data_IF_916900608343
#
_entry.id   IF_916900608343
#
_cell.length_a   1.000
_cell.length_b   1.000
_cell.length_c   1.000
_cell.angle_alpha   90.00
_cell.angle_beta   90.00
_cell.angle_gamma   90.00
#
_symmetry.space_group_name_H-M   'P 1'
#
loop_
_entity.id
_entity.type
_entity.pdbx_description
1 polymer ?
#
# COMPACT_ATOMS: atom_id res chain seq x y z
N UNK A 1 4.35 2.77 -20.53
CA UNK A 1 5.05 2.58 -19.53
C UNK A 1 4.06 3.02 -19.14
N UNK A 2 3.89 2.44 -17.26
CA UNK A 2 3.50 2.95 -16.34
C UNK A 2 4.29 3.14 -15.45
N UNK A 3 3.31 4.30 -14.46
CA UNK A 3 4.50 4.42 -13.40
C UNK A 3 3.90 3.87 -12.13
N UNK A 4 3.26 2.86 -12.25
CA UNK A 4 2.91 2.03 -11.07
C UNK A 4 3.04 1.40 -10.48
N UNK A 5 3.39 1.11 -8.92
CA UNK A 5 4.04 0.21 -7.89
C UNK A 5 3.25 -0.60 -7.90
N UNK A 6 4.08 -1.86 -7.60
CA UNK A 6 3.11 -3.06 -7.91
C UNK A 6 3.85 -3.73 -6.21
N UNK A 7 3.07 -4.33 -5.76
CA UNK A 7 3.60 -5.20 -4.48
C UNK A 7 3.67 -6.86 -5.49
N UNK A 8 4.68 -7.25 -4.59
CA UNK A 8 5.46 -8.31 -5.38
C UNK A 8 5.28 -9.77 -4.21
N UNK A 9 5.03 -10.33 -4.16
CA UNK A 9 4.96 -11.68 -3.36
C UNK A 9 5.70 -13.09 -4.20
N UNK A 10 6.58 -12.92 -2.99
CA UNK A 10 7.75 -14.16 -3.50
C UNK A 10 7.94 -14.12 -5.10
N UNK A 11 8.40 -13.28 -5.51
CA UNK A 11 9.23 -13.00 -6.96
C UNK A 11 7.80 -12.34 -8.29
N UNK A 12 6.32 -12.66 -7.70
CA UNK A 12 5.34 -12.31 -8.76
C UNK A 12 4.32 -11.41 -8.29
N UNK A 13 4.30 -9.94 -9.24
CA UNK A 13 2.82 -9.73 -8.50
C UNK A 13 1.82 -10.02 -7.90
N UNK A 14 1.49 -9.11 -6.87
CA UNK A 14 0.40 -10.17 -6.61
C UNK A 14 -1.04 -9.06 -6.68
N UNK A 15 -2.10 -9.03 -7.59
CA UNK A 15 -3.05 -8.16 -8.47
C UNK A 15 -3.85 -8.48 -7.43
N UNK A 16 -4.04 -9.71 -6.19
CA UNK A 16 -5.42 -9.64 -5.46
C UNK A 16 -4.77 -8.93 -4.07
N UNK A 17 -3.59 -8.56 -3.69
CA UNK A 17 -3.13 -7.86 -2.74
C UNK A 17 -3.99 -6.50 -2.28
N UNK A 18 -4.79 -6.35 -1.42
CA UNK A 18 -5.22 -5.18 -0.63
C UNK A 18 -4.80 -4.93 0.75
N UNK A 19 -4.48 -3.97 1.10
CA UNK A 19 -4.02 -3.77 2.41
C UNK A 19 -2.82 -3.08 2.42
N UNK A 20 -2.13 -2.48 3.86
CA UNK A 20 -0.68 -1.79 3.76
C UNK A 20 0.44 -2.59 3.56
N UNK A 21 1.20 -1.77 2.73
CA UNK A 21 2.88 -2.56 2.36
C UNK A 21 3.87 -2.16 2.60
N UNK A 22 4.67 -2.11 3.05
CA UNK A 22 6.25 -1.18 3.30
C UNK A 22 7.14 -1.20 2.37
N UNK A 23 6.93 0.21 2.06
CA UNK A 23 8.32 0.47 0.95
C UNK A 23 9.16 1.52 1.74
N UNK A 24 10.27 1.47 1.58
CA UNK A 24 11.44 2.71 1.52
C UNK A 24 11.21 3.28 2.91
N UNK A 25 11.05 2.62 3.64
CA UNK A 25 10.55 3.22 5.19
C UNK A 25 9.53 3.81 5.36
N UNK A 26 8.39 3.42 4.89
CA UNK A 26 7.18 3.92 4.79
C UNK A 26 5.74 3.13 4.53
N UNK A 27 5.02 2.92 4.92
CA UNK A 27 3.55 1.96 5.03
C UNK A 27 2.84 2.89 3.51
N UNK A 28 2.36 2.05 2.50
CA UNK A 28 1.74 2.66 1.46
C UNK A 28 0.39 1.56 1.29
N UNK A 29 -0.31 2.49 1.24
CA UNK A 29 -1.95 1.64 0.76
C UNK A 29 -1.65 0.95 -0.59
N UNK A 30 -2.58 -0.43 -0.47
CA UNK A 30 -2.22 -1.51 -1.96
C UNK A 30 -3.24 -1.60 -2.24
N UNK A 31 -3.93 -1.46 -2.99
CA UNK A 31 -5.26 -1.84 -4.16
C UNK A 31 -5.12 -2.85 -4.78
N UNK A 32 -5.29 -4.05 -5.07
CA UNK A 32 -5.23 -4.61 -6.59
C UNK A 32 -4.15 -5.02 -6.89
N UNK A 33 -3.00 -4.69 -5.85
CA UNK A 33 -1.51 -5.13 -5.97
C UNK A 33 -0.57 -4.08 -6.39
N UNK A 34 -1.03 -2.49 -6.56
CA UNK A 34 -0.90 -1.95 -6.44
C UNK A 34 -1.07 -0.45 -6.14
N UNK A 35 0.16 0.84 -5.46
CA UNK A 35 -0.55 1.95 -4.62
C UNK A 35 -1.58 2.63 -5.22
N UNK A 36 -2.31 2.57 -3.92
CA UNK A 36 -3.31 3.33 -4.50
C UNK A 36 -2.97 5.17 -3.69
N UNK A 37 -2.69 5.64 -4.88
CA UNK A 37 -2.26 7.47 -4.50
C UNK A 37 -3.74 8.51 -3.83
N UNK A 38 -4.59 7.61 -4.11
CA UNK A 38 -5.59 8.65 -3.67
C UNK A 38 -6.47 8.52 -2.71
N UNK A 39 -5.90 7.18 -2.26
CA UNK A 39 -6.57 6.62 -0.32
C UNK A 39 -6.31 7.79 0.53
N UNK A 40 -7.60 8.07 0.90
CA UNK A 40 -7.19 8.53 2.00
C UNK A 40 -8.33 8.53 3.41
N UNK A 41 -7.32 7.89 4.70
CA UNK A 41 -8.57 7.37 5.20
C UNK A 41 -8.29 6.53 6.21
N UNK A 42 -8.74 5.67 6.84
CA UNK A 42 -8.07 4.64 7.72
C UNK A 42 -7.74 3.28 7.18
N UNK A 43 -6.49 3.10 7.61
CA UNK A 43 -6.50 1.64 6.85
C UNK A 43 -5.45 0.97 8.33
N UNK A 44 -5.51 0.00 7.97
CA UNK A 44 -4.78 -1.64 9.48
C UNK A 44 -3.97 -2.46 9.00
N UNK A 45 -2.88 -2.57 9.91
CA UNK A 45 -1.89 -3.72 9.30
C UNK A 45 -1.45 -4.30 10.69
N UNK A 46 -0.45 -5.34 10.92
CA UNK A 46 -0.38 -6.16 12.12
C UNK A 46 -0.11 -4.87 13.43
N UNK A 47 0.30 -3.88 13.22
CA UNK A 47 0.85 -3.49 14.61
C UNK A 47 -0.08 -2.57 14.57
N UNK A 48 -1.45 -2.14 13.73
CA UNK A 48 -2.96 -1.21 14.10
C UNK A 48 -3.11 -0.57 12.97
N UNK A 49 -3.74 0.21 13.31
CA UNK A 49 -4.95 1.31 12.54
C UNK A 49 -4.16 2.54 12.61
N UNK A 50 -3.97 3.32 11.32
CA UNK A 50 -3.18 4.22 10.52
C UNK A 50 -3.81 5.01 9.62
N UNK A 51 -3.85 6.34 10.11
CA UNK A 51 -4.09 7.35 8.53
C UNK A 51 -3.16 7.19 7.96
N UNK A 52 -4.28 7.64 6.56
CA UNK A 52 -3.78 6.87 5.19
C UNK A 52 -3.93 8.39 4.72
N UNK A 53 -2.97 9.14 4.15
CA UNK A 53 -3.41 10.48 3.01
C UNK A 53 -2.56 10.60 1.61
N UNK A 54 -3.00 10.46 0.48
CA UNK A 54 -2.59 9.94 -0.69
C UNK A 54 -2.05 9.03 -0.68
N UNK A 55 -2.59 7.83 0.28
CA UNK A 55 -1.71 6.15 0.13
C UNK A 55 -0.46 6.08 0.79
N UNK A 56 -0.31 7.26 1.51
CA UNK A 56 1.14 6.73 2.56
C UNK A 56 0.54 6.97 4.29
N UNK A 57 1.01 5.75 4.66
CA UNK A 57 0.65 6.19 6.21
C UNK A 57 1.28 7.38 6.56
N UNK A 58 0.30 8.19 7.62
CA UNK A 58 1.18 9.60 8.04
C UNK A 58 1.36 9.00 9.87
N UNK A 59 2.42 8.85 10.12
CA UNK A 59 2.63 8.85 11.64
C UNK A 59 2.48 9.88 12.64
#
# INVERSE_FOLDING_TARGET
>A
ITDKWWYFNQGAIDFNYTGLALKEYNWWKISNGTIDFNYSGLANNQYGTWNVVNGQVVL
#
